data_IF_659973450990
#
_entry.id   IF_659973450990
#
_cell.length_a   1.000
_cell.length_b   1.000
_cell.length_c   1.000
_cell.angle_alpha   90.00
_cell.angle_beta   90.00
_cell.angle_gamma   90.00
#
_symmetry.space_group_name_H-M   'P 1'
#
loop_
_entity.id
_entity.type
_entity.pdbx_description
1 polymer ?
#
# COMPACT_ATOMS: atom_id res chain seq x y z
N UNK A 1 -16.51 16.99 34.01
CA UNK A 1 -16.24 16.48 32.52
C UNK A 1 -17.46 15.28 32.30
N UNK A 2 -17.49 15.05 31.15
CA UNK A 2 -18.55 14.18 30.81
C UNK A 2 -17.85 12.82 31.27
N UNK A 3 -18.34 11.79 31.11
CA UNK A 3 -17.40 10.33 31.81
C UNK A 3 -17.53 9.93 30.03
N UNK A 4 -18.51 10.40 29.58
CA UNK A 4 -18.78 9.84 27.84
C UNK A 4 -17.08 10.43 27.08
N UNK A 5 -16.99 11.31 27.48
CA UNK A 5 -15.54 12.45 26.75
C UNK A 5 -14.23 11.26 27.74
N UNK A 6 -14.03 11.15 28.84
CA UNK A 6 -13.13 10.72 29.34
C UNK A 6 -12.78 9.22 28.87
N UNK A 7 -13.83 8.33 28.91
CA UNK A 7 -13.71 7.06 28.40
C UNK A 7 -13.88 6.53 26.92
N UNK A 8 -14.13 7.63 26.28
CA UNK A 8 -13.96 7.32 24.73
C UNK A 8 -12.81 6.32 23.84
N UNK A 9 -11.94 6.81 24.25
CA UNK A 9 -10.57 6.18 23.87
C UNK A 9 -10.42 5.08 24.63
N UNK A 10 -10.68 4.63 25.45
CA UNK A 10 -10.35 3.05 26.39
C UNK A 10 -10.76 1.87 25.61
N UNK A 11 -9.48 1.32 25.72
CA UNK A 11 -9.27 -0.13 25.04
C UNK A 11 -9.14 0.13 23.56
N UNK A 12 -8.55 1.61 23.07
CA UNK A 12 -8.23 1.80 21.60
C UNK A 12 -6.89 1.75 21.51
N UNK A 13 -6.10 2.12 22.02
CA UNK A 13 -4.78 2.33 22.45
C UNK A 13 -3.88 1.06 22.52
N UNK A 14 -4.04 -0.04 22.46
CA UNK A 14 -3.64 -1.33 22.67
C UNK A 14 -3.37 -1.90 21.19
N UNK A 15 -1.81 -2.12 20.85
CA UNK A 15 -1.69 -2.09 19.58
C UNK A 15 -2.34 -3.81 19.26
N UNK A 16 -2.45 -4.81 20.14
CA UNK A 16 -3.19 -5.99 20.00
C UNK A 16 -4.65 -5.87 19.80
N UNK A 17 -5.03 -5.35 20.37
CA UNK A 17 -6.55 -4.85 20.15
C UNK A 17 -6.67 -4.29 19.01
N UNK A 18 -5.55 -3.14 18.54
CA UNK A 18 -6.08 -2.93 17.18
C UNK A 18 -5.96 -3.76 15.64
N UNK A 19 -4.69 -4.17 16.46
CA UNK A 19 -4.32 -5.34 15.12
C UNK A 19 -5.90 -6.45 15.02
N UNK A 20 -6.59 -6.80 16.19
CA UNK A 20 -7.47 -7.55 15.99
C UNK A 20 -8.92 -6.40 15.30
N UNK A 21 -9.21 -5.86 15.51
CA UNK A 21 -9.98 -4.62 15.03
C UNK A 21 -9.77 -4.54 13.52
N UNK A 22 -8.68 -4.51 12.98
CA UNK A 22 -8.24 -4.05 11.52
C UNK A 22 -7.85 -5.17 10.67
N UNK A 23 -8.04 -6.16 11.16
CA UNK A 23 -7.68 -7.35 10.29
C UNK A 23 -8.88 -7.46 9.78
N UNK A 24 -8.57 -7.71 7.91
CA UNK A 24 -9.99 -8.31 7.51
C UNK A 24 -10.05 -9.94 6.11
N UNK A 25 -10.60 -10.53 6.64
CA UNK A 25 -10.13 -12.20 6.45
C UNK A 25 -11.50 -12.61 6.22
N UNK A 26 -11.94 -12.19 4.48
CA UNK A 26 -12.89 -12.61 3.75
C UNK A 26 -12.96 -13.73 3.85
N UNK A 27 -14.37 -14.12 3.50
CA UNK A 27 -14.46 -15.70 3.38
C UNK A 27 -14.05 -16.03 2.03
N UNK A 28 -13.54 -17.65 2.19
CA UNK A 28 -12.59 -18.07 1.10
C UNK A 28 -14.28 -18.46 -0.33
N UNK A 29 -13.72 -18.30 -1.61
CA UNK A 29 -14.75 -18.21 -2.73
C UNK A 29 -14.80 -19.16 -3.04
N UNK A 30 -15.73 -20.34 -3.11
CA UNK A 30 -16.50 -21.33 -3.25
C UNK A 30 -16.74 -21.21 -4.78
N UNK A 31 -17.49 -22.35 -5.36
CA UNK A 31 -17.82 -22.76 -7.11
C UNK A 31 -17.42 -22.02 -7.50
N UNK A 32 -15.95 -21.12 -8.10
CA UNK A 32 -15.13 -21.00 -8.89
C UNK A 32 -15.02 -21.44 -10.71
N UNK A 33 -15.16 -23.13 -10.28
CA UNK A 33 -15.67 -23.89 -11.12
C UNK A 33 -16.55 -23.85 -12.18
N UNK A 34 -17.71 -23.62 -11.36
CA UNK A 34 -19.18 -23.43 -12.37
C UNK A 34 -19.33 -22.30 -12.86
N UNK A 35 -18.52 -20.65 -12.87
CA UNK A 35 -18.52 -20.05 -13.66
C UNK A 35 -17.43 -20.06 -14.97
N UNK A 36 -17.96 -19.01 -15.63
CA UNK A 36 -16.85 -18.63 -17.04
C UNK A 36 -15.87 -18.25 -16.40
N UNK A 37 -14.29 -19.09 -16.99
CA UNK A 37 -13.43 -17.94 -16.18
C UNK A 37 -12.91 -16.71 -15.93
N UNK A 38 -13.23 -16.04 -16.81
CA UNK A 38 -13.13 -14.61 -16.85
C UNK A 38 -14.15 -14.05 -15.67
N UNK A 39 -15.29 -14.75 -15.71
CA UNK A 39 -16.15 -14.21 -13.84
C UNK A 39 -15.73 -14.65 -13.29
N UNK A 40 -15.10 -16.22 -13.03
CA UNK A 40 -14.85 -16.45 -11.70
C UNK A 40 -12.87 -15.91 -11.39
N UNK A 41 -12.67 -15.55 -12.40
CA UNK A 41 -11.61 -14.34 -12.12
C UNK A 41 -11.83 -13.32 -11.15
N UNK A 42 -12.65 -12.80 -11.62
CA UNK A 42 -13.18 -11.43 -11.60
C UNK A 42 -13.91 -11.45 -10.03
N UNK A 43 -14.43 -12.32 -9.61
CA UNK A 43 -14.90 -13.04 -8.32
C UNK A 43 -13.71 -13.42 -7.30
N UNK A 44 -12.65 -13.77 -7.86
CA UNK A 44 -11.68 -14.32 -7.25
C UNK A 44 -11.02 -13.21 -6.73
N UNK A 45 -10.84 -11.31 -7.87
CA UNK A 45 -10.15 -10.40 -7.61
C UNK A 45 -10.98 -9.84 -6.48
N UNK A 46 -11.78 -9.78 -6.85
CA UNK A 46 -13.01 -9.03 -5.57
C UNK A 46 -13.23 -9.50 -4.37
N UNK A 47 -12.86 -10.83 -4.39
CA UNK A 47 -12.64 -11.58 -2.78
C UNK A 47 -11.03 -10.97 -2.29
N UNK A 48 -10.10 -11.19 -3.20
CA UNK A 48 -8.75 -11.27 -2.83
C UNK A 48 -8.16 -9.47 -2.72
N UNK A 49 -8.91 -8.25 -3.06
CA UNK A 49 -8.98 -6.78 -2.81
C UNK A 49 -9.79 -6.14 -1.47
N UNK A 50 -10.64 -7.64 -1.12
CA UNK A 50 -11.08 -7.52 0.43
C UNK A 50 -10.19 -7.59 1.33
N UNK A 51 -8.98 -8.49 1.38
CA UNK A 51 -7.85 -8.83 2.13
C UNK A 51 -7.62 -7.51 2.99
N UNK A 52 -7.20 -7.57 4.58
CA UNK A 52 -6.75 -6.87 5.12
C UNK A 52 -5.84 -7.77 6.46
N UNK A 53 -4.44 -7.66 5.85
CA UNK A 53 -3.89 -8.62 6.84
C UNK A 53 -2.50 -6.91 7.24
N UNK A 54 -2.30 -6.16 8.74
CA UNK A 54 -2.00 -5.18 8.34
C UNK A 54 -0.41 -5.94 8.53
N UNK A 55 0.62 -4.83 8.03
CA UNK A 55 2.08 -5.22 8.23
C UNK A 55 2.90 -4.40 9.65
N UNK A 56 3.36 -4.44 10.15
CA UNK A 56 4.20 -3.84 11.25
C UNK A 56 3.77 -1.90 10.93
N UNK A 57 4.56 -1.64 9.70
CA UNK A 57 4.17 0.00 9.31
C UNK A 57 2.78 0.25 9.58
N UNK A 58 1.83 -0.42 9.02
CA UNK A 58 0.12 -0.17 8.87
C UNK A 58 -0.33 0.02 10.29
N UNK A 59 0.29 -0.90 11.26
CA UNK A 59 -0.13 -1.19 12.97
C UNK A 59 0.15 0.25 13.75
N UNK A 60 1.77 0.61 13.20
CA UNK A 60 2.10 1.45 14.08
C UNK A 60 1.96 2.82 13.47
N UNK A 61 1.80 2.94 12.53
CA UNK A 61 1.02 4.39 11.60
C UNK A 61 -0.48 4.51 12.86
N UNK A 62 -1.11 3.47 12.29
CA UNK A 62 -2.70 3.55 12.92
C UNK A 62 -2.41 3.84 14.48
N UNK A 63 -1.33 2.74 15.62
CA UNK A 63 -1.63 3.32 16.67
C UNK A 63 -1.08 4.86 16.93
N UNK A 64 0.13 5.18 16.21
CA UNK A 64 0.53 6.68 16.18
C UNK A 64 -1.26 8.04 15.93
N UNK A 65 -1.65 7.52 14.72
CA UNK A 65 -2.54 8.06 14.31
C UNK A 65 -3.80 8.36 15.57
N UNK A 66 -4.49 6.90 16.10
CA UNK A 66 -5.16 6.71 17.54
C UNK A 66 -4.67 8.06 18.60
N UNK A 67 -3.17 7.70 18.96
CA UNK A 67 -2.44 8.44 19.97
C UNK A 67 -2.74 9.93 19.59
N UNK A 68 -2.20 10.41 18.45
CA UNK A 68 -2.55 12.31 17.94
C UNK A 68 -4.35 12.37 17.96
N UNK A 69 -4.87 11.09 17.75
CA UNK A 69 -6.53 11.52 18.12
C UNK A 69 -7.19 11.56 19.38
N UNK A 70 -6.55 11.24 20.35
CA UNK A 70 -6.62 10.91 22.09
C UNK A 70 -5.72 12.55 22.40
N UNK A 71 -5.30 12.89 22.11
CA UNK A 71 -4.19 13.67 22.71
C UNK A 71 -5.17 14.70 22.06
N UNK A 72 -5.51 15.13 20.95
CA UNK A 72 -6.67 16.14 20.25
C UNK A 72 -7.99 16.08 21.02
N UNK A 73 -8.21 15.17 20.98
CA UNK A 73 -9.53 15.03 22.24
C UNK A 73 -9.35 15.49 23.54
N UNK A 74 -8.33 15.36 24.45
CA UNK A 74 -7.87 15.55 25.87
C UNK A 74 -7.98 17.41 25.41
N UNK A 75 -7.44 17.74 24.43
CA UNK A 75 -6.69 19.19 24.50
C UNK A 75 -8.26 20.01 24.19
N UNK A 76 -9.40 19.42 23.04
CA UNK A 76 -10.40 20.24 23.07
C UNK A 76 -11.29 19.88 23.64
N UNK A 77 -11.86 18.80 24.71
CA UNK A 77 -12.38 19.06 26.23
C UNK A 77 -11.29 18.55 27.33
N UNK A 78 -10.54 20.12 27.35
CA UNK A 78 -9.81 20.32 28.50
C UNK A 78 -11.17 20.73 29.45
N UNK A 79 -11.83 21.16 29.90
CA UNK A 79 -12.85 22.17 30.76
C UNK A 79 -14.02 22.26 29.74
N UNK A 80 -14.74 22.84 30.37
CA UNK A 80 -16.44 22.70 30.16
C UNK A 80 -16.13 24.29 29.41
N UNK A 81 -15.54 25.14 30.08
CA UNK A 81 -15.46 26.99 29.47
C UNK A 81 -14.33 27.02 28.41
N UNK A 82 -13.27 25.84 28.58
CA UNK A 82 -12.20 25.70 27.21
C UNK A 82 -13.34 25.06 25.99
N UNK A 83 -13.77 24.16 26.34
CA UNK A 83 -15.06 23.32 25.62
C UNK A 83 -15.95 24.86 25.02
N UNK A 84 -16.51 25.14 25.45
CA UNK A 84 -17.56 26.41 25.09
C UNK A 84 -16.25 27.38 24.17
N UNK A 85 -15.83 27.76 24.77
CA UNK A 85 -14.71 28.93 24.38
C UNK A 85 -14.77 28.38 22.65
N UNK A 86 -14.38 26.89 22.52
CA UNK A 86 -13.96 26.53 21.12
C UNK A 86 -15.10 26.35 20.14
N UNK A 87 -16.39 26.18 20.82
CA UNK A 87 -17.37 26.79 20.14
C UNK A 87 -17.89 27.77 19.29
N UNK A 88 -17.80 28.74 20.72
CA UNK A 88 -18.57 30.01 20.24
C UNK A 88 -17.60 30.75 19.74
N UNK A 89 -15.91 30.97 19.64
CA UNK A 89 -15.06 31.35 19.77
C UNK A 89 -13.75 30.55 18.87
N UNK A 90 -13.70 29.88 17.92
CA UNK A 90 -12.98 28.98 17.95
C UNK A 90 -11.76 29.56 17.53
N UNK A 91 -10.73 29.25 17.74
CA UNK A 91 -9.38 29.16 17.63
C UNK A 91 -8.63 29.08 16.38
N UNK A 92 -7.80 30.41 15.80
CA UNK A 92 -7.04 30.02 14.58
C UNK A 92 -6.06 29.15 14.98
N UNK A 93 -6.27 27.46 14.23
CA UNK A 93 -4.83 26.80 14.59
C UNK A 93 -4.56 26.53 13.25
N UNK A 94 -3.50 25.84 12.66
CA UNK A 94 -3.02 25.70 11.44
C UNK A 94 -2.14 24.12 12.17
N UNK A 95 -2.44 23.10 11.90
CA UNK A 95 -1.23 22.26 12.01
C UNK A 95 -1.08 21.62 10.85
N UNK A 96 0.36 20.98 11.26
CA UNK A 96 1.19 20.24 10.44
C UNK A 96 0.66 19.21 9.18
N UNK A 97 0.14 18.59 8.46
CA UNK A 97 -0.35 17.55 7.94
C UNK A 97 0.78 16.58 7.97
N UNK A 98 0.12 15.51 7.89
CA UNK A 98 0.99 13.74 8.12
C UNK A 98 0.81 13.84 6.70
N UNK A 99 2.16 13.44 6.05
CA UNK A 99 2.08 12.70 4.67
C UNK A 99 1.84 11.33 4.44
N UNK A 100 0.86 10.84 4.30
CA UNK A 100 1.14 9.19 3.66
C UNK A 100 1.25 8.96 2.65
N UNK A 101 2.70 8.66 2.36
CA UNK A 101 3.10 8.45 0.79
C UNK A 101 3.97 6.90 0.56
N UNK A 102 3.75 6.36 -0.53
CA UNK A 102 4.14 5.36 -0.71
C UNK A 102 4.28 5.18 -2.25
N UNK A 103 4.32 3.62 -3.28
CA UNK A 103 3.74 3.37 -4.26
C UNK A 103 2.48 3.04 -4.66
N UNK A 104 2.06 3.45 -6.11
CA UNK A 104 0.58 2.87 -6.09
C UNK A 104 0.33 1.61 -6.05
N UNK A 105 -0.56 1.26 -5.30
CA UNK A 105 -1.42 -0.18 -5.05
C UNK A 105 -0.61 -1.03 -3.74
N UNK A 106 0.32 0.13 -3.10
CA UNK A 106 0.83 -0.98 -2.04
C UNK A 106 0.38 -1.43 -0.60
N UNK A 107 -1.59 0.21 -0.94
CA UNK A 107 -1.97 -0.33 0.63
C UNK A 107 -2.55 0.74 1.58
N UNK A 108 -2.01 1.82 1.07
CA UNK A 108 -2.35 2.90 1.62
C UNK A 108 -3.86 3.91 1.98
N UNK A 109 -4.56 3.59 0.78
CA UNK A 109 -5.97 3.86 1.11
C UNK A 109 -6.81 2.56 2.22
N UNK A 110 -6.53 1.31 2.20
CA UNK A 110 -6.78 0.76 2.73
C UNK A 110 -6.34 0.36 3.96
N UNK A 111 -4.67 1.03 4.70
CA UNK A 111 -4.64 1.48 5.85
C UNK A 111 -5.19 2.85 6.60
N UNK A 112 -5.71 3.71 5.77
CA UNK A 112 -7.21 4.30 6.00
C UNK A 112 -8.25 4.09 6.35
N UNK A 113 -8.63 3.19 5.70
CA UNK A 113 -10.09 2.38 5.94
C UNK A 113 -9.52 1.38 7.16
N UNK A 114 -8.55 0.74 7.55
CA UNK A 114 -8.26 0.42 8.52
C UNK A 114 -8.22 1.13 10.07
N UNK A 115 -7.61 2.80 9.52
CA UNK A 115 -7.94 3.09 10.45
C UNK A 115 -9.04 3.75 11.25
N UNK A 116 -9.95 3.84 10.87
CA UNK A 116 -11.23 4.19 10.19
C UNK A 116 -12.13 2.97 11.21
N UNK A 117 -11.98 2.05 10.97
CA UNK A 117 -12.14 0.81 11.79
C UNK A 117 -11.64 0.74 13.14
N UNK A 118 -10.32 1.23 13.27
CA UNK A 118 -9.70 1.28 14.35
C UNK A 118 -10.11 2.28 15.32
N UNK A 119 -10.91 3.59 15.18
CA UNK A 119 -11.04 4.78 15.94
C UNK A 119 -11.98 4.53 16.55
N UNK A 120 -12.76 4.90 17.49
CA UNK A 120 -13.67 4.64 18.40
C UNK A 120 -15.29 5.29 17.72
N UNK A 121 -15.97 4.31 17.95
CA UNK A 121 -17.25 4.70 16.68
C UNK A 121 -17.70 6.05 17.17
N UNK A 122 -18.87 6.34 16.43
CA UNK A 122 -19.74 7.37 16.51
C UNK A 122 -20.31 7.31 18.39
N UNK A 123 -20.40 8.46 18.75
CA UNK A 123 -21.08 8.00 20.56
C UNK A 123 -22.01 9.62 20.76
N UNK A 124 -23.00 9.11 21.06
CA UNK A 124 -24.34 10.30 21.78
C UNK A 124 -23.51 11.10 22.66
N UNK A 125 -23.56 12.53 23.01
CA UNK A 125 -22.96 13.61 23.40
C UNK A 125 -23.75 15.09 23.94
N UNK A 126 -24.35 14.80 24.72
CA UNK A 126 -25.12 15.75 25.59
C UNK A 126 -24.31 16.88 26.24
N UNK A 127 -24.73 18.00 26.59
CA UNK A 127 -23.67 19.04 27.39
C UNK A 127 -24.96 20.43 27.80
N UNK A 128 -24.85 20.80 28.24
CA UNK A 128 -25.89 22.61 28.52
C UNK A 128 -25.21 23.51 27.88
N UNK A 129 -24.21 23.22 26.67
CA UNK A 129 -23.83 24.74 26.23
C UNK A 129 -24.87 24.61 25.00
N UNK A 130 -25.98 23.50 24.64
CA UNK A 130 -26.48 23.64 23.76
C UNK A 130 -28.02 22.87 23.76
N UNK A 131 -29.36 22.49 23.19
CA UNK A 131 -30.01 22.14 23.44
C UNK A 131 -30.10 20.54 22.39
N UNK A 132 -30.17 19.53 22.92
CA UNK A 132 -30.24 18.17 21.83
C UNK A 132 -28.80 17.68 22.16
N UNK A 133 -28.80 16.33 21.07
CA UNK A 133 -27.75 15.42 21.63
C UNK A 133 -26.95 15.59 20.11
N UNK A 134 -25.68 15.78 20.50
CA UNK A 134 -24.43 15.33 19.10
C UNK A 134 -23.75 14.26 19.20
N UNK A 135 -23.13 13.79 17.85
CA UNK A 135 -22.49 12.78 17.44
C UNK A 135 -21.39 13.20 17.77
N UNK A 136 -20.40 12.53 18.69
CA UNK A 136 -19.10 12.76 18.70
C UNK A 136 -18.06 11.84 17.89
N UNK A 137 -17.71 12.40 16.59
CA UNK A 137 -16.94 11.97 15.48
C UNK A 137 -15.70 11.80 15.58
N UNK A 138 -14.74 10.30 15.35
CA UNK A 138 -13.89 10.69 15.45
C UNK A 138 -12.68 10.99 13.91
N UNK A 139 -13.35 10.48 13.43
CA UNK A 139 -12.65 11.15 11.48
C UNK A 139 -13.67 11.30 10.43
N UNK A 140 -13.09 12.95 10.17
CA UNK A 140 -13.78 13.50 9.06
C UNK A 140 -12.71 12.63 8.06
N UNK A 141 -13.41 12.01 7.04
CA UNK A 141 -12.94 11.65 5.28
C UNK A 141 -13.33 12.69 4.33
N UNK A 142 -12.54 13.30 3.72
CA UNK A 142 -12.63 13.60 2.29
C UNK A 142 -11.90 13.19 1.19
N UNK A 143 -12.41 12.82 0.09
CA UNK A 143 -12.20 12.44 -1.03
C UNK A 143 -11.83 13.72 -1.56
N UNK A 144 -10.70 14.14 -2.09
CA UNK A 144 -9.98 15.30 -3.54
C UNK A 144 -10.41 15.51 -4.63
N UNK A 145 -11.08 13.89 -4.81
CA UNK A 145 -11.32 13.46 -6.58
C UNK A 145 -12.57 14.58 -6.75
N UNK A 146 -12.07 15.07 -7.94
CA UNK A 146 -13.67 15.96 -8.91
C UNK A 146 -14.30 17.31 -7.85
N UNK A 147 -13.07 17.76 -6.96
CA UNK A 147 -13.19 18.91 -5.70
C UNK A 147 -12.56 19.93 -6.35
N UNK A 148 -13.38 21.48 -6.72
CA UNK A 148 -13.28 22.70 -7.05
C UNK A 148 -11.60 23.01 -6.56
N UNK A 149 -11.58 23.12 -5.63
CA UNK A 149 -10.47 23.60 -4.50
C UNK A 149 -11.15 23.44 -2.90
N UNK A 150 -9.83 24.08 -2.40
CA UNK A 150 -10.43 23.77 -0.74
C UNK A 150 -11.71 24.16 -0.07
N UNK A 151 -12.35 25.48 -0.61
CA UNK A 151 -13.69 25.74 -0.31
C UNK A 151 -14.56 24.88 -0.98
N UNK A 152 -14.90 24.13 -1.57
CA UNK A 152 -15.92 22.98 -1.94
C UNK A 152 -15.72 21.64 -0.93
N UNK A 153 -15.01 21.41 -0.40
CA UNK A 153 -14.22 20.46 0.69
C UNK A 153 -14.66 20.76 1.66
N UNK A 154 -14.79 22.31 2.18
CA UNK A 154 -14.97 22.97 3.46
C UNK A 154 -16.33 22.77 3.57
N UNK A 155 -17.49 22.95 2.08
CA UNK A 155 -19.05 22.91 2.08
C UNK A 155 -19.36 21.88 2.08
N UNK A 156 -18.45 20.82 1.86
CA UNK A 156 -18.72 19.02 2.16
C UNK A 156 -19.01 19.11 3.40
N UNK A 157 -18.17 19.71 4.34
CA UNK A 157 -18.17 19.03 5.77
C UNK A 157 -19.19 20.00 6.61
N UNK A 158 -19.58 21.10 6.33
CA UNK A 158 -20.41 22.02 6.72
C UNK A 158 -21.69 21.76 6.07
N UNK A 159 -22.69 21.70 4.86
CA UNK A 159 -23.10 21.03 4.52
C UNK A 159 -23.83 19.77 4.08
N UNK A 160 -23.07 18.68 4.03
CA UNK A 160 -22.73 17.65 3.67
C UNK A 160 -22.46 17.65 1.91
N UNK A 161 -22.66 16.07 1.60
CA UNK A 161 -22.30 15.91 -0.19
C UNK A 161 -23.89 16.29 -0.79
N UNK A 162 -23.67 17.27 -1.36
CA UNK A 162 -24.46 17.73 -2.37
C UNK A 162 -25.79 18.84 -2.15
N UNK A 163 -24.24 19.55 -1.77
CA UNK A 163 -24.93 21.45 -2.08
C UNK A 163 -24.57 21.83 -3.37
N UNK A 164 -25.35 22.73 -3.73
CA UNK A 164 -24.94 23.82 -5.04
C UNK A 164 -23.72 24.27 -5.37
N UNK A 165 -23.09 24.01 -4.82
CA UNK A 165 -21.39 24.85 -4.89
C UNK A 165 -21.71 25.74 -4.50
N UNK A 166 -22.84 26.91 -4.06
CA UNK A 166 -22.82 27.91 -3.89
C UNK A 166 -22.99 28.64 -2.50
N UNK A 167 -22.36 29.83 -1.95
CA UNK A 167 -22.54 30.19 -0.77
C UNK A 167 -21.03 29.81 -0.16
N UNK A 168 -21.30 30.67 1.17
CA UNK A 168 -19.84 30.65 1.62
C UNK A 168 -18.68 31.78 1.83
N UNK A 169 -18.55 32.83 2.26
CA UNK A 169 -16.98 33.36 2.57
C UNK A 169 -15.75 32.52 2.96
N UNK A 170 -14.80 32.32 2.17
CA UNK A 170 -14.14 31.15 2.46
C UNK A 170 -13.33 31.20 3.98
N UNK A 171 -12.99 32.16 4.74
CA UNK A 171 -12.76 32.95 6.21
C UNK A 171 -14.39 32.25 6.91
N UNK A 172 -15.45 32.38 6.56
CA UNK A 172 -16.68 31.77 7.35
C UNK A 172 -16.90 30.63 7.22
N UNK A 173 -16.68 30.01 6.21
CA UNK A 173 -16.62 28.58 6.51
C UNK A 173 -15.36 27.77 7.13
N UNK A 174 -14.24 28.63 7.37
CA UNK A 174 -13.16 27.87 8.26
C UNK A 174 -13.83 27.65 9.35
N UNK A 175 -14.02 28.99 10.04
CA UNK A 175 -14.74 29.53 11.05
C UNK A 175 -15.97 28.20 11.77
N UNK A 176 -16.85 27.78 10.38
CA UNK A 176 -18.05 27.25 10.93
C UNK A 176 -17.51 25.82 10.68
N UNK A 177 -16.81 25.88 9.87
CA UNK A 177 -15.83 23.93 9.72
C UNK A 177 -15.15 23.72 11.68
N UNK A 178 -14.21 25.05 11.50
CA UNK A 178 -13.63 24.45 13.28
C UNK A 178 -14.74 24.58 13.87
N UNK A 179 -15.61 25.59 13.99
CA UNK A 179 -17.34 25.27 15.24
C UNK A 179 -17.36 23.62 15.47
N UNK A 180 -18.02 23.54 14.20
CA UNK A 180 -18.41 22.08 13.92
C UNK A 180 -17.06 20.90 14.43
N UNK A 181 -16.27 20.94 14.48
CA UNK A 181 -15.46 20.07 14.19
C UNK A 181 -15.16 19.81 15.52
N UNK A 182 -14.67 21.10 16.51
CA UNK A 182 -14.77 21.14 18.32
C UNK A 182 -16.41 20.93 18.68
N UNK A 183 -17.40 21.40 18.31
CA UNK A 183 -18.83 20.95 18.86
C UNK A 183 -18.36 19.71 18.58
N UNK A 184 -18.82 18.49 17.40
CA UNK A 184 -18.54 17.35 16.59
C UNK A 184 -17.86 16.20 17.40
N UNK A 185 -16.60 16.74 18.04
CA UNK A 185 -15.33 16.16 18.71
C UNK A 185 -14.54 15.32 17.91
N UNK A 186 -14.43 15.72 16.79
CA UNK A 186 -13.38 15.67 15.03
C UNK A 186 -12.23 15.75 16.05
N UNK A 187 -11.63 14.49 15.62
CA UNK A 187 -10.25 14.20 16.05
C UNK A 187 -8.95 14.06 15.04
N UNK A 188 -9.69 13.54 14.13
CA UNK A 188 -8.97 13.33 12.79
C UNK A 188 -9.53 14.19 11.63
N UNK A 189 -8.62 14.10 10.69
CA UNK A 189 -9.09 14.49 9.23
C UNK A 189 -8.07 13.90 8.89
N UNK A 190 -8.76 13.18 7.18
CA UNK A 190 -7.83 12.52 6.32
C UNK A 190 -8.54 12.80 4.69
N UNK A 191 -7.66 13.82 4.06
CA UNK A 191 -7.62 14.10 2.55
C UNK A 191 -6.99 12.57 1.91
N UNK A 192 -7.98 12.09 1.16
CA UNK A 192 -6.90 11.08 0.24
C UNK A 192 -7.81 11.36 -1.47
N UNK A 193 -6.61 10.46 -2.31
CA UNK A 193 -7.08 10.72 -3.64
C UNK A 193 -6.65 11.91 -4.07
N UNK A 194 -5.94 12.45 -3.48
CA UNK A 194 -4.96 13.80 -3.71
C UNK A 194 -4.20 14.16 -5.15
N UNK A 195 -3.74 12.73 -5.47
CA UNK A 195 -3.38 12.72 -7.01
C UNK A 195 -4.51 13.37 -7.96
N UNK A 196 -5.83 13.03 -7.87
CA UNK A 196 -6.46 13.15 -8.68
C UNK A 196 -7.24 14.82 -9.19
N UNK A 197 -6.48 15.77 -8.05
CA UNK A 197 -6.46 17.15 -8.60
C UNK A 197 -5.86 17.08 -9.19
N UNK A 198 -4.95 16.91 -10.44
CA UNK A 198 -3.11 16.99 -10.76
C UNK A 198 -4.30 16.51 -12.02
N UNK A 199 -5.21 16.42 -12.75
CA UNK A 199 -5.93 16.60 -14.15
C UNK A 199 -5.60 17.93 -14.66
N UNK A 200 -5.05 18.03 -15.37
CA UNK A 200 -4.31 19.31 -15.54
C UNK A 200 -3.70 20.55 -14.77
N UNK A 201 -4.68 20.82 -13.47
CA UNK A 201 -4.43 22.31 -12.65
C UNK A 201 -3.21 21.67 -11.37
N UNK A 202 -1.91 22.68 -11.87
CA UNK A 202 -0.52 22.69 -11.16
C UNK A 202 -0.56 22.14 -9.41
N UNK A 203 0.48 22.27 -9.50
CA UNK A 203 0.96 21.60 -7.52
C UNK A 203 0.44 22.54 -6.61
N UNK A 204 0.12 23.96 -7.26
CA UNK A 204 -0.23 25.00 -6.41
C UNK A 204 -1.71 24.97 -5.66
N UNK A 205 -2.54 24.04 -7.00
CA UNK A 205 -3.74 24.05 -6.22
C UNK A 205 -4.01 22.90 -5.41
N UNK A 206 -3.11 22.03 -5.60
CA UNK A 206 -3.11 21.17 -4.34
C UNK A 206 -2.50 21.35 -3.00
N UNK A 207 -1.47 22.22 -3.07
CA UNK A 207 -0.90 22.74 -2.16
C UNK A 207 -2.00 23.62 -1.08
N UNK A 208 -2.92 24.77 -2.40
CA UNK A 208 -3.93 25.52 -1.57
C UNK A 208 -5.09 24.77 -0.86
N UNK A 209 -5.62 23.65 -1.54
CA UNK A 209 -6.18 22.95 -1.01
C UNK A 209 -5.65 21.94 0.70
N UNK A 210 -4.58 21.18 0.39
CA UNK A 210 -3.57 20.70 1.81
C UNK A 210 -3.74 21.83 2.78
N UNK A 211 -3.67 23.05 2.84
CA UNK A 211 -3.41 24.34 3.16
C UNK A 211 -4.81 24.60 4.05
N UNK A 212 -5.18 25.14 3.28
CA UNK A 212 -7.31 25.06 3.44
C UNK A 212 -7.14 24.18 4.44
N UNK A 213 -7.41 23.04 4.19
CA UNK A 213 -7.83 21.85 5.56
C UNK A 213 -6.62 21.71 6.29
N UNK A 214 -5.55 21.80 6.65
CA UNK A 214 -4.90 22.19 7.73
C UNK A 214 -4.96 23.75 8.88
N UNK A 215 -6.22 24.26 8.27
CA UNK A 215 -5.91 25.17 8.96
C UNK A 215 -7.79 25.38 9.79
N UNK A 216 -8.19 23.74 9.60
CA UNK A 216 -9.44 23.48 10.31
C UNK A 216 -9.12 23.42 12.19
N UNK A 217 -8.18 22.39 12.25
CA UNK A 217 -7.61 22.64 13.55
C UNK A 217 -7.26 21.14 14.24
N UNK A 218 -7.72 20.24 13.91
CA UNK A 218 -7.75 18.63 14.27
C UNK A 218 -6.50 18.15 13.33
N UNK A 219 -6.06 17.27 13.83
CA UNK A 219 -4.88 16.42 13.07
C UNK A 219 -5.19 16.25 11.80
N UNK A 220 -4.06 16.18 10.68
CA UNK A 220 -4.68 15.87 9.19
C UNK A 220 -3.78 14.82 8.70
N UNK A 221 -4.19 14.11 8.09
CA UNK A 221 -3.53 13.03 7.13
C UNK A 221 -4.11 13.41 5.91
N UNK A 222 -3.14 13.48 4.99
CA UNK A 222 -2.85 13.36 3.37
C UNK A 222 -2.16 12.03 2.70
N UNK A 223 -3.20 11.62 2.21
CA UNK A 223 -2.42 10.38 1.42
C UNK A 223 -2.10 10.90 -0.26
N UNK A 224 -0.59 10.58 -0.21
CA UNK A 224 -0.24 11.10 -1.89
C UNK A 224 0.72 9.70 -2.26
N UNK A 225 0.33 9.79 -3.71
CA UNK A 225 1.23 9.01 -4.32
C UNK A 225 3.32 9.94 -4.65
N UNK A 226 3.99 9.50 -4.91
CA UNK A 226 5.33 9.82 -5.14
C UNK A 226 5.41 10.58 -6.13
N UNK A 227 4.56 10.61 -7.50
CA UNK A 227 5.15 11.75 -8.34
C UNK A 227 3.68 12.94 -7.65
N UNK A 228 3.31 13.07 -6.85
CA UNK A 228 2.67 14.07 -5.95
C UNK A 228 3.74 14.49 -4.96
N UNK A 229 4.12 13.83 -4.33
CA UNK A 229 5.06 14.29 -3.65
C UNK A 229 6.48 14.76 -4.39
N UNK A 230 6.74 13.92 -5.59
CA UNK A 230 7.70 14.94 -6.40
C UNK A 230 7.29 16.32 -6.91
N UNK A 231 6.29 16.46 -6.78
CA UNK A 231 5.52 18.32 -7.27
C UNK A 231 6.31 18.86 -6.15
N UNK A 232 5.39 18.27 -5.03
CA UNK A 232 5.29 19.25 -3.62
C UNK A 232 6.67 19.51 -3.38
N UNK A 233 7.70 18.77 -3.41
CA UNK A 233 9.15 19.04 -3.00
C UNK A 233 9.90 20.34 -4.30
N UNK A 234 9.32 20.57 -5.01
CA UNK A 234 9.70 21.29 -5.74
C UNK A 234 8.46 22.78 -5.55
N UNK A 235 7.97 23.19 -4.33
CA UNK A 235 7.65 23.85 -4.34
C UNK A 235 8.40 25.30 -3.35
N UNK A 236 8.17 26.18 -3.31
CA UNK A 236 8.90 26.82 -2.52
C UNK A 236 9.55 26.46 -0.66
N UNK A 237 10.41 26.36 0.03
CA UNK A 237 10.40 25.93 1.23
C UNK A 237 9.33 26.00 2.29
N UNK A 238 8.81 27.21 2.30
CA UNK A 238 7.49 27.16 2.94
C UNK A 238 6.52 26.13 3.07
N UNK A 239 5.75 26.17 1.73
CA UNK A 239 5.13 25.25 2.00
C UNK A 239 5.61 23.58 1.87
N UNK A 240 6.95 23.60 1.88
CA UNK A 240 7.62 21.92 1.55
C UNK A 240 7.46 21.85 3.49
N UNK A 241 7.85 22.84 4.27
CA UNK A 241 7.92 22.67 5.23
C UNK A 241 6.80 22.71 5.93
N UNK A 242 5.92 23.32 5.42
CA UNK A 242 3.98 23.28 5.79
C UNK A 242 3.57 21.82 5.94
N UNK A 243 3.81 21.23 4.77
CA UNK A 243 3.50 19.71 4.25
C UNK A 243 3.83 18.41 4.28
N UNK A 244 5.81 18.84 4.19
CA UNK A 244 6.46 17.62 4.18
C UNK A 244 7.36 17.33 5.03
N UNK A 245 7.38 18.09 6.46
CA UNK A 245 8.24 18.17 7.55
C UNK A 245 8.55 16.39 7.93
N UNK A 246 7.10 16.10 7.94
CA UNK A 246 7.10 14.67 8.68
C UNK A 246 6.46 13.89 7.77
N UNK A 247 7.13 13.14 6.66
CA UNK A 247 6.36 12.26 5.95
C UNK A 247 6.80 10.24 6.75
N UNK A 248 5.25 10.18 6.49
CA UNK A 248 5.47 8.77 6.68
C UNK A 248 5.28 8.02 5.42
N UNK A 249 6.38 6.78 5.00
CA UNK A 249 6.65 6.39 3.84
C UNK A 249 6.45 4.22 3.59
N UNK A 250 5.30 4.19 2.90
CA UNK A 250 4.88 3.05 3.05
C UNK A 250 5.00 2.31 2.05
N UNK A 251 6.43 1.13 2.03
CA UNK A 251 7.10 0.47 1.38
C UNK A 251 6.02 -0.57 1.14
N UNK A 252 6.54 -1.54 -0.11
CA UNK A 252 6.62 -2.74 -0.27
C UNK A 252 6.97 -3.94 0.97
N UNK A 253 5.97 -4.53 1.69
CA UNK A 253 6.69 -5.81 2.13
C UNK A 253 7.69 -6.41 1.91
N UNK A 254 8.69 -6.72 2.90
CA UNK A 254 9.82 -7.88 2.66
C UNK A 254 9.62 -9.18 2.18
N UNK A 255 10.16 -9.44 1.23
CA UNK A 255 9.91 -11.12 0.75
C UNK A 255 10.49 -11.66 1.75
N UNK A 256 11.04 -12.00 2.83
CA UNK A 256 11.42 -12.74 3.53
C UNK A 256 10.95 -12.57 4.96
N UNK A 257 9.94 -11.36 5.09
CA UNK A 257 9.06 -10.81 6.13
C UNK A 257 7.99 -11.99 6.23
N UNK A 258 7.54 -11.94 7.58
CA UNK A 258 6.79 -12.80 7.97
C UNK A 258 4.88 -11.78 7.40
N UNK A 259 4.55 -10.61 7.83
CA UNK A 259 3.90 -9.72 6.59
C UNK A 259 3.50 -10.28 5.22
N UNK A 260 4.76 -10.47 4.81
CA UNK A 260 4.49 -10.81 3.34
C UNK A 260 3.75 -12.36 3.26
N UNK A 261 4.73 -13.56 4.33
CA UNK A 261 4.19 -14.72 4.06
C UNK A 261 2.55 -14.99 4.57
N UNK A 262 1.98 -14.06 5.51
CA UNK A 262 1.15 -13.75 6.45
C UNK A 262 -0.44 -13.42 5.07
N UNK A 263 0.17 -12.70 4.02
CA UNK A 263 -0.46 -11.91 3.00
C UNK A 263 -0.69 -13.06 2.10
N UNK A 264 0.86 -13.44 1.86
CA UNK A 264 0.30 -14.78 0.95
C UNK A 264 -0.76 -16.08 1.43
N UNK A 265 -0.59 -16.52 2.22
CA UNK A 265 -1.04 -17.23 2.68
C UNK A 265 -2.53 -17.22 3.05
N UNK A 266 -2.86 -16.24 3.16
CA UNK A 266 -4.43 -15.45 3.60
C UNK A 266 -4.65 -15.58 2.19
N UNK A 267 -4.46 -15.14 0.89
CA UNK A 267 -4.47 -15.09 -0.70
C UNK A 267 -4.84 -16.87 -1.00
N UNK A 268 -3.79 -17.71 -0.50
CA UNK A 268 -4.09 -19.07 -0.75
C UNK A 268 -5.62 -19.13 -0.04
N UNK A 269 -5.50 -18.95 1.38
CA UNK A 269 -6.90 -19.32 2.28
C UNK A 269 -8.06 -18.54 1.55
N UNK A 270 -8.14 -17.51 1.11
CA UNK A 270 -9.48 -17.07 0.20
C UNK A 270 -9.27 -17.74 -1.17
N UNK A 271 -8.67 -17.93 -2.09
CA UNK A 271 -8.98 -18.70 -3.49
C UNK A 271 -9.19 -19.74 -2.91
N UNK A 272 -9.81 -20.37 -2.02
CA UNK A 272 -10.19 -21.68 -1.46
C UNK A 272 -9.34 -22.92 -2.06
N UNK A 273 -8.22 -22.63 -1.52
CA UNK A 273 -7.16 -23.68 -1.79
C UNK A 273 -6.65 -24.36 -3.24
N UNK A 274 -7.25 -23.27 -4.14
CA UNK A 274 -7.03 -23.01 -5.65
C UNK A 274 -5.79 -22.57 -6.63
N UNK A 275 -4.97 -21.95 -5.05
CA UNK A 275 -3.35 -22.44 -5.26
C UNK A 275 -2.63 -23.34 -4.56
N UNK A 276 -2.04 -24.04 -5.73
CA UNK A 276 -1.02 -25.53 -5.18
C UNK A 276 -0.07 -25.02 -3.96
N UNK A 277 -0.51 -25.20 -2.60
CA UNK A 277 0.70 -25.08 -2.04
C UNK A 277 1.84 -25.85 -1.77
N UNK A 278 2.49 -25.22 -2.45
CA UNK A 278 4.17 -26.39 -2.61
C UNK A 278 5.56 -25.13 -2.59
N UNK A 279 5.96 -25.11 -1.48
CA UNK A 279 7.27 -24.77 -1.44
C UNK A 279 7.30 -22.81 -1.40
N UNK A 280 8.41 -22.25 -0.31
CA UNK A 280 8.24 -21.29 -0.27
C UNK A 280 8.60 -20.08 -1.93
N UNK A 281 8.94 -21.40 -3.06
CA UNK A 281 8.89 -20.67 -4.30
C UNK A 281 7.42 -20.02 -4.80
N UNK A 282 6.13 -20.10 -4.54
CA UNK A 282 5.51 -19.46 -4.75
C UNK A 282 5.03 -18.08 -4.66
N UNK A 283 5.48 -18.21 -2.98
CA UNK A 283 5.60 -16.52 -2.61
C UNK A 283 6.75 -15.70 -3.03
N UNK A 284 7.87 -16.45 -3.02
CA UNK A 284 9.17 -15.93 -4.03
C UNK A 284 8.66 -15.06 -5.45
N UNK A 285 8.05 -15.86 -6.18
CA UNK A 285 7.71 -15.83 -7.27
C UNK A 285 6.29 -14.57 -7.58
N UNK A 286 5.97 -14.72 -6.64
CA UNK A 286 4.40 -13.84 -6.63
C UNK A 286 5.11 -12.27 -6.45
N UNK A 287 6.13 -12.68 -5.27
CA UNK A 287 6.90 -11.33 -5.02
C UNK A 287 7.45 -10.86 -5.98
N UNK A 288 7.99 -11.41 -6.74
CA UNK A 288 9.07 -11.00 -8.36
C UNK A 288 8.35 -10.57 -9.22
N UNK A 289 7.24 -11.26 -9.57
CA UNK A 289 6.02 -10.92 -10.46
C UNK A 289 5.63 -9.69 -10.23
N UNK A 290 5.54 -8.78 -8.80
CA UNK A 290 4.41 -8.13 -8.46
C UNK A 290 5.13 -6.68 -7.60
N UNK A 291 6.56 -6.54 -7.32
CA UNK A 291 7.38 -5.88 -6.03
C UNK A 291 6.58 -6.03 -4.81
N UNK A 292 5.91 -7.17 -4.34
CA UNK A 292 4.88 -7.15 -3.15
C UNK A 292 4.02 -5.86 -3.27
N UNK A 293 3.40 -5.49 -4.35
CA UNK A 293 2.64 -4.73 -4.30
C UNK A 293 0.84 -5.26 -4.69
N UNK A 294 0.65 -5.51 -3.68
CA UNK A 294 -0.73 -5.82 -3.42
C UNK A 294 -1.37 -5.48 -4.54
N UNK A 295 -2.16 -4.62 -4.81
CA UNK A 295 -2.67 -4.46 -6.34
C UNK A 295 -2.28 -5.19 -7.06
N UNK A 296 -1.37 -5.38 -7.50
CA UNK A 296 -0.02 -6.55 -8.56
C UNK A 296 -0.58 -7.71 -8.21
N UNK A 297 -0.33 -8.19 -6.66
CA UNK A 297 -0.71 -9.52 -6.77
C UNK A 297 -1.98 -10.00 -7.10
N UNK A 298 -2.77 -9.10 -6.56
CA UNK A 298 -4.47 -9.53 -7.31
C UNK A 298 -4.87 -9.50 -8.78
N UNK A 299 -3.93 -8.44 -9.56
CA UNK A 299 -4.25 -8.79 -10.61
C UNK A 299 -3.17 -10.11 -11.55
N UNK A 300 -1.92 -10.35 -10.66
CA UNK A 300 -1.45 -11.11 -11.23
C UNK A 300 -1.97 -12.75 -10.94
N UNK A 301 -2.59 -12.82 -10.03
CA UNK A 301 -3.21 -14.03 -9.73
C UNK A 301 -4.56 -14.18 -10.00
N UNK A 302 -5.58 -13.07 -10.31
CA UNK A 302 -6.72 -12.84 -11.45
C UNK A 302 -6.48 -13.44 -12.69
N UNK A 303 -5.14 -13.06 -13.58
CA UNK A 303 -4.99 -13.82 -14.59
C UNK A 303 -4.07 -15.10 -14.63
N UNK A 304 -3.42 -15.31 -14.05
CA UNK A 304 -3.15 -16.80 -13.11
C UNK A 304 -4.09 -18.38 -13.27
N UNK A 305 -4.99 -17.50 -12.66
CA UNK A 305 -6.36 -18.37 -12.76
C UNK A 305 -6.98 -18.74 -13.97
N UNK A 306 -6.98 -17.48 -15.06
CA UNK A 306 -7.47 -17.74 -16.30
C UNK A 306 -6.91 -18.53 -17.12
N UNK A 307 -5.37 -18.53 -17.15
CA UNK A 307 -4.13 -19.93 -17.51
C UNK A 307 -4.31 -20.98 -16.97
N UNK A 308 -4.76 -20.96 -15.94
CA UNK A 308 -4.85 -22.13 -14.58
C UNK A 308 -6.12 -23.10 -15.65
N UNK A 309 -7.36 -21.89 -15.64
CA UNK A 309 -8.42 -22.83 -16.35
C UNK A 309 -8.36 -22.85 -18.12
N UNK A 310 -7.52 -22.44 -18.69
CA UNK A 310 -7.63 -22.51 -19.97
C UNK A 310 -6.93 -23.75 -20.54
N UNK A 311 -5.81 -24.01 -18.97
CA UNK A 311 -5.27 -25.09 -19.27
C UNK A 311 -5.91 -26.74 -18.74
N UNK A 312 -6.98 -26.31 -18.70
CA UNK A 312 -7.64 -27.76 -18.26
C UNK A 312 -7.60 -28.10 -16.50
N UNK A 313 -6.90 -26.93 -15.59
CA UNK A 313 -6.54 -27.32 -14.39
C UNK A 313 -7.69 -26.45 -13.61
N UNK A 314 -7.67 -26.96 -12.31
CA UNK A 314 -8.49 -26.24 -11.43
C UNK A 314 -7.50 -25.54 -10.30
N UNK A 315 -6.53 -25.74 -10.45
CA UNK A 315 -5.28 -25.24 -9.13
C UNK A 315 -4.60 -24.23 -9.88
N UNK A 316 -3.84 -23.48 -9.63
CA UNK A 316 -3.35 -22.10 -10.11
C UNK A 316 -1.56 -22.94 -9.32
N UNK A 317 -1.01 -22.76 -10.03
CA UNK A 317 0.89 -23.06 -10.28
C UNK A 317 1.67 -22.24 -10.14
N UNK A 318 2.78 -21.87 -10.25
CA UNK A 318 4.15 -21.31 -10.29
C UNK A 318 4.38 -20.99 -11.97
N UNK A 319 3.91 -22.21 -12.91
CA UNK A 319 4.09 -21.67 -14.23
C UNK A 319 2.49 -20.83 -14.59
N UNK A 320 1.47 -20.74 -14.13
CA UNK A 320 0.28 -20.03 -14.47
C UNK A 320 0.90 -18.73 -14.24
N UNK A 321 1.36 -18.19 -12.79
CA UNK A 321 2.14 -16.97 -12.99
C UNK A 321 3.14 -16.65 -13.65
N UNK A 322 4.22 -17.21 -14.17
CA UNK A 322 5.04 -17.08 -15.10
C UNK A 322 4.42 -16.53 -16.58
N UNK A 323 3.17 -17.64 -16.79
CA UNK A 323 2.14 -17.43 -18.49
C UNK A 323 1.42 -16.28 -18.02
N UNK A 324 0.94 -15.64 -16.80
CA UNK A 324 0.05 -14.62 -16.27
C UNK A 324 1.17 -13.67 -16.51
N UNK A 325 2.30 -13.32 -16.10
CA UNK A 325 3.13 -12.44 -16.15
C UNK A 325 3.32 -11.97 -17.65
N UNK A 326 3.90 -12.72 -18.79
CA UNK A 326 4.26 -12.91 -20.11
C UNK A 326 2.82 -12.32 -20.81
N UNK A 327 1.59 -12.28 -20.22
CA UNK A 327 0.05 -12.47 -21.00
C UNK A 327 0.18 -10.62 -21.41
N UNK A 328 -0.45 -9.97 -22.39
CA UNK A 328 -0.92 -8.88 -23.07
C UNK A 328 -1.58 -8.01 -22.09
N UNK A 329 -2.14 -8.52 -20.99
CA UNK A 329 -3.14 -8.00 -19.78
C UNK A 329 -2.36 -7.27 -18.66
N UNK A 330 -0.88 -7.97 -18.36
CA UNK A 330 0.04 -8.01 -17.49
C UNK A 330 1.02 -6.58 -17.81
N UNK A 331 1.31 -6.96 -19.34
CA UNK A 331 2.77 -6.34 -19.77
C UNK A 331 3.01 -4.39 -19.51
N UNK A 332 1.84 -4.05 -18.89
CA UNK A 332 2.18 -2.35 -18.61
C UNK A 332 2.67 -2.91 -17.34
N UNK A 333 2.26 -3.69 -16.18
CA UNK A 333 2.37 -3.83 -15.04
C UNK A 333 4.00 -4.32 -14.45
N UNK A 334 4.34 -5.78 -15.35
CA UNK A 334 5.30 -6.40 -16.03
C UNK A 334 6.64 -4.87 -15.99
N UNK A 335 6.33 -3.92 -16.95
CA UNK A 335 7.37 -2.79 -17.15
C UNK A 335 7.43 -2.25 -15.83
N UNK A 336 6.34 -2.06 -15.48
CA UNK A 336 6.77 -1.35 -13.66
C UNK A 336 7.04 -1.88 -13.05
N UNK A 337 7.43 -3.16 -12.91
CA UNK A 337 7.93 -4.18 -11.52
C UNK A 337 9.10 -4.36 -12.14
N UNK A 338 9.64 -3.96 -13.88
CA UNK A 338 11.27 -4.31 -13.94
C UNK A 338 11.77 -3.17 -13.55
N UNK A 339 10.70 -2.02 -13.70
CA UNK A 339 11.45 -0.45 -13.56
C UNK A 339 12.06 -0.33 -11.91
N UNK A 340 11.25 -0.51 -11.30
CA UNK A 340 11.60 -1.21 -9.91
C UNK A 340 12.56 -1.99 -9.37
N UNK A 341 12.66 -3.03 -10.11
CA UNK A 341 13.82 -3.81 -9.64
C UNK A 341 14.74 -3.16 -10.06
N UNK A 342 15.00 -2.40 -11.77
CA UNK A 342 16.19 -1.99 -11.56
C UNK A 342 16.67 -1.03 -10.64
N UNK A 343 15.66 0.42 -10.39
CA UNK A 343 15.63 1.07 -9.47
C UNK A 343 16.53 0.76 -8.01
N UNK A 344 15.67 -0.65 -7.65
CA UNK A 344 16.46 -0.96 -5.98
C UNK A 344 17.76 -1.32 -6.90
N UNK A 345 18.29 -2.05 -7.21
CA UNK A 345 19.84 -1.95 -7.84
C UNK A 345 20.78 -0.99 -8.23
N UNK A 346 20.07 -0.04 -9.28
CA UNK A 346 20.79 1.15 -9.55
C UNK A 346 21.03 1.94 -9.13
N UNK A 347 20.41 2.43 -8.01
CA UNK A 347 20.65 3.32 -7.14
C UNK A 347 20.11 4.73 -8.06
N UNK A 348 19.23 4.61 -8.49
CA UNK A 348 18.60 6.26 -9.24
C UNK A 348 18.29 5.88 -10.60
N UNK A 349 18.87 5.49 -12.04
CA UNK A 349 18.21 5.59 -13.45
C UNK A 349 17.78 5.86 -13.46
N UNK A 350 16.50 5.97 -12.79
CA UNK A 350 14.78 5.64 -13.92
C UNK A 350 14.58 6.82 -13.72
N UNK A 351 13.72 7.60 -15.08
CA UNK A 351 13.29 8.74 -15.13
C UNK A 351 12.02 9.06 -14.79
N UNK A 352 11.40 7.67 -14.68
CA UNK A 352 9.75 7.57 -14.12
C UNK A 352 9.47 8.33 -12.22
N UNK A 353 9.12 9.59 -11.92
CA UNK A 353 9.33 10.05 -10.79
C UNK A 353 8.19 9.30 -9.66
N UNK A 354 7.01 8.49 -10.56
CA UNK A 354 6.28 7.56 -10.00
C UNK A 354 6.44 6.62 -9.16
N UNK A 355 7.31 5.96 -9.79
CA UNK A 355 7.77 4.70 -9.13
C UNK A 355 9.36 5.23 -7.82
N UNK A 356 9.53 6.44 -8.17
CA UNK A 356 11.05 6.53 -7.54
C UNK A 356 10.61 6.54 -6.28
N UNK A 357 10.98 6.75 -4.95
CA UNK A 357 10.76 7.03 -3.59
C UNK A 357 11.47 8.85 -3.84
N UNK A 358 10.67 9.74 -3.32
CA UNK A 358 11.43 11.21 -3.35
C UNK A 358 12.27 11.46 -2.16
N UNK A 359 12.23 10.08 -0.87
CA UNK A 359 12.81 10.48 0.26
C UNK A 359 14.38 9.39 0.16
N UNK A 360 15.40 10.12 1.23
CA UNK A 360 16.45 9.28 1.47
C UNK A 360 15.98 7.97 2.37
N UNK A 361 15.40 6.96 1.91
CA UNK A 361 15.74 5.73 2.69
C UNK A 361 16.86 5.26 3.37
N UNK A 362 16.58 4.72 4.82
CA UNK A 362 17.32 4.40 5.54
C UNK A 362 18.25 3.01 4.75
N UNK A 363 19.48 2.70 5.09
CA UNK A 363 20.29 1.53 4.34
C UNK A 363 19.45 0.14 4.16
N UNK A 364 19.38 -0.07 5.45
CA UNK A 364 18.32 -1.24 5.71
C UNK A 364 17.36 -1.33 5.14
N UNK A 365 16.82 -0.20 4.79
CA UNK A 365 15.05 -0.75 3.67
C UNK A 365 15.97 -1.03 2.45
N UNK A 366 17.01 -0.24 2.12
CA UNK A 366 17.87 -0.82 0.61
C UNK A 366 18.54 -1.67 0.54
N UNK A 367 18.43 -2.17 1.50
CA UNK A 367 19.96 -3.85 1.58
C UNK A 367 18.77 -4.65 1.37
N UNK A 368 17.10 -5.04 2.04
CA UNK A 368 16.80 -6.36 1.82
C UNK A 368 15.74 -6.66 0.47
N UNK A 369 15.59 -5.68 -0.20
CA UNK A 369 14.84 -5.69 -1.61
C UNK A 369 15.88 -6.08 -2.77
N UNK A 370 17.34 -5.94 -2.48
CA UNK A 370 18.98 -5.66 -3.15
C UNK A 370 19.35 -7.01 -3.24
N UNK A 371 19.17 -7.32 -1.40
CA UNK A 371 19.67 -8.98 -1.22
C UNK A 371 18.83 -9.93 -1.79
N UNK A 372 17.36 -10.07 -1.15
CA UNK A 372 16.31 -11.16 -2.04
C UNK A 372 16.99 -10.94 -3.65
N UNK A 373 16.85 -9.22 -4.64
CA UNK A 373 17.38 -9.46 -6.08
C UNK A 373 18.63 -9.77 -6.44
N UNK A 374 19.46 -9.60 -5.51
CA UNK A 374 20.84 -10.46 -6.06
C UNK A 374 21.08 -11.82 -5.71
N UNK A 375 20.92 -12.33 -4.08
CA UNK A 375 20.76 -13.89 -4.56
C UNK A 375 20.12 -14.98 -5.21
N UNK A 376 18.92 -14.23 -5.38
CA UNK A 376 17.83 -15.25 -6.59
C UNK A 376 18.61 -14.62 -7.81
N UNK A 377 19.69 -13.78 -8.38
CA UNK A 377 20.09 -13.79 -9.30
C UNK A 377 21.28 -14.96 -8.98
N UNK A 378 21.88 -14.74 -8.03
CA UNK A 378 23.59 -15.46 -7.77
C UNK A 378 22.74 -17.07 -8.37
N UNK A 379 21.61 -17.50 -7.76
CA UNK A 379 21.00 -18.26 -7.62
C UNK A 379 20.82 -19.50 -9.52
N UNK A 380 20.45 -17.87 -9.52
CA UNK A 380 20.07 -18.28 -11.15
C UNK A 380 20.95 -18.70 -12.52
N UNK A 381 22.29 -17.13 -12.35
CA UNK A 381 23.27 -17.47 -12.65
C UNK A 381 23.50 -18.79 -12.69
N UNK A 382 24.13 -19.40 -11.14
CA UNK A 382 24.28 -20.54 -10.92
C UNK A 382 23.56 -22.12 -11.52
N UNK A 383 22.12 -22.02 -11.32
CA UNK A 383 21.41 -22.86 -12.37
C UNK A 383 21.72 -22.54 -13.62
N UNK A 384 21.55 -21.56 -14.44
CA UNK A 384 22.04 -20.92 -15.30
C UNK A 384 23.22 -21.63 -16.12
N UNK A 385 24.44 -21.42 -15.26
CA UNK A 385 25.60 -21.73 -16.13
C UNK A 385 25.61 -23.10 -15.85
N UNK A 386 24.90 -23.72 -14.62
CA UNK A 386 25.23 -25.25 -14.39
C UNK A 386 24.67 -26.48 -15.52
N UNK A 387 23.53 -25.62 -15.59
CA UNK A 387 22.20 -26.33 -17.14
C UNK A 387 23.20 -25.85 -18.08
N UNK A 388 23.97 -24.85 -18.61
CA UNK A 388 24.87 -24.44 -20.22
C UNK A 388 25.91 -25.45 -20.14
N UNK A 389 26.52 -25.95 -18.59
CA UNK A 389 27.46 -26.61 -19.21
C UNK A 389 27.38 -27.86 -18.70
N UNK A 390 25.96 -28.40 -18.31
CA UNK A 390 25.53 -29.70 -18.55
C UNK A 390 25.72 -30.33 -19.79
N UNK A 391 25.85 -31.47 -20.62
CA UNK A 391 25.78 -31.91 -21.82
C UNK A 391 24.72 -32.65 -22.20
N UNK A 392 24.56 -33.07 -23.17
CA UNK A 392 22.70 -33.07 -23.35
C UNK A 392 22.24 -34.54 -22.61
N UNK A 393 23.54 -35.27 -22.75
CA UNK A 393 23.59 -36.91 -21.86
C UNK A 393 23.69 -36.49 -19.90
N UNK A 394 24.06 -35.87 -19.60
CA UNK A 394 23.54 -35.11 -18.06
C UNK A 394 21.87 -34.33 -18.33
N UNK A 395 21.78 -33.94 -18.77
CA UNK A 395 20.35 -33.03 -18.74
C UNK A 395 19.03 -34.28 -18.84
N UNK A 396 19.32 -35.23 -19.33
CA UNK A 396 18.55 -36.29 -19.24
C UNK A 396 19.06 -37.33 -18.27
N UNK A 397 19.60 -37.56 -17.81
CA UNK A 397 20.63 -38.04 -16.80
C UNK A 397 19.41 -37.36 -15.10
N UNK A 398 20.00 -36.24 -15.12
CA UNK A 398 19.07 -35.73 -14.35
C UNK A 398 17.75 -35.25 -13.87
N UNK A 399 16.65 -35.96 -15.12
CA UNK A 399 15.02 -36.23 -14.96
C UNK A 399 14.82 -37.35 -14.25
N UNK A 400 16.02 -38.33 -14.36
CA UNK A 400 15.52 -39.51 -13.58
C UNK A 400 16.33 -39.89 -12.43
N UNK A 401 16.86 -38.55 -11.97
CA UNK A 401 17.63 -38.88 -10.68
C UNK A 401 16.43 -37.58 -9.75
N UNK A 402 15.50 -38.08 -9.32
CA UNK A 402 14.44 -37.48 -8.19
C UNK A 402 14.61 -38.47 -6.86
N UNK A 403 15.67 -38.30 -6.10
CA UNK A 403 15.67 -38.86 -4.69
C UNK A 403 16.42 -40.53 -4.66
N UNK A 404 16.81 -40.80 -3.54
CA UNK A 404 17.68 -40.43 -2.73
C UNK A 404 19.12 -40.35 -1.90
N UNK A 405 18.81 -39.61 -0.58
CA UNK A 405 20.35 -39.19 0.50
C UNK A 405 21.43 -39.16 0.31
N UNK A 406 21.68 -37.82 0.03
CA UNK A 406 23.43 -37.56 -0.11
C UNK A 406 23.89 -37.81 1.19
N UNK A 407 24.82 -39.02 1.19
CA UNK A 407 25.65 -39.41 2.03
C UNK A 407 26.78 -38.75 1.24
N UNK A 408 27.46 -37.33 2.36
CA UNK A 408 28.86 -36.57 2.21
C UNK A 408 30.22 -37.72 1.54
N UNK A 409 30.34 -37.33 0.35
CA UNK A 409 32.07 -37.54 0.30
C UNK A 409 32.55 -36.33 0.52
N UNK A 410 34.10 -35.94 0.69
CA UNK A 410 34.80 -35.56 1.50
C UNK A 410 35.45 -34.25 0.18
N UNK A 411 36.16 -33.03 0.78
CA UNK A 411 36.42 -31.93 0.43
C UNK A 411 37.22 -31.98 -1.49
N UNK A 412 36.63 -30.70 -1.59
CA UNK A 412 37.09 -30.47 -3.05
C UNK A 412 37.37 -28.85 -2.70
N UNK A 413 38.96 -28.86 -3.34
CA UNK A 413 39.78 -27.43 -3.40
C UNK A 413 38.99 -25.87 -3.85
N UNK A 414 39.47 -25.35 -2.76
CA UNK A 414 39.14 -23.83 -2.80
C UNK A 414 39.41 -23.24 -3.87
N UNK A 415 38.08 -23.15 -5.18
CA UNK A 415 38.00 -22.09 -5.93
C UNK A 415 38.27 -20.81 -5.34
N UNK A 416 38.78 -20.06 -6.65
CA UNK A 416 39.05 -18.05 -6.31
C UNK A 416 37.68 -17.80 -6.50
N UNK A 417 37.35 -16.90 -5.73
CA UNK A 417 36.18 -16.03 -6.10
C UNK A 417 35.57 -15.58 -6.99
N UNK A 418 35.03 -15.95 -7.72
CA UNK A 418 34.43 -14.86 -8.96
C UNK A 418 34.34 -13.84 -8.34
N UNK A 419 35.02 -12.80 -8.97
CA UNK A 419 34.79 -11.11 -8.91
C UNK A 419 33.31 -10.88 -8.79
N UNK A 420 32.70 -10.37 -7.95
CA UNK A 420 31.09 -9.58 -8.05
C UNK A 420 30.70 -9.00 -9.16
N UNK A 421 29.82 -9.56 -9.69
CA UNK A 421 29.06 -8.66 -11.44
C UNK A 421 29.05 -7.28 -11.33
N UNK A 422 29.72 -6.37 -11.56
CA UNK A 422 29.54 -4.95 -11.29
C UNK A 422 27.88 -4.40 -12.06
N UNK A 423 27.82 -3.10 -11.58
CA UNK A 423 26.33 -2.87 -11.82
C UNK A 423 26.27 -2.90 -13.37
N UNK A 424 26.66 -2.21 -14.07
CA UNK A 424 26.87 -2.44 -15.84
C UNK A 424 26.33 -4.04 -16.25
N UNK A 425 27.47 -4.95 -15.98
CA UNK A 425 27.12 -6.44 -16.10
C UNK A 425 25.75 -7.05 -15.07
N UNK A 426 25.13 -6.31 -14.29
CA UNK A 426 24.06 -6.70 -14.00
C UNK A 426 22.89 -6.20 -14.78
N UNK A 427 22.78 -4.50 -15.76
CA UNK A 427 21.87 -4.26 -16.18
C UNK A 427 22.28 -4.78 -17.44
N UNK A 428 23.03 -5.53 -18.17
CA UNK A 428 23.33 -5.80 -19.59
C UNK A 428 22.77 -7.43 -19.36
N UNK A 429 22.79 -8.41 -18.49
CA UNK A 429 22.39 -9.51 -18.20
C UNK A 429 20.81 -9.87 -18.34
N UNK A 430 20.12 -8.42 -17.30
CA UNK A 430 18.95 -8.50 -16.99
C UNK A 430 18.15 -8.34 -18.16
N UNK A 431 18.59 -7.31 -19.51
CA UNK A 431 18.26 -7.21 -20.58
C UNK A 431 18.10 -8.45 -21.61
N UNK A 432 19.19 -9.14 -21.23
CA UNK A 432 19.42 -10.35 -22.00
C UNK A 432 18.57 -11.71 -21.48
N UNK A 433 17.56 -11.88 -20.79
CA UNK A 433 17.08 -12.46 -20.26
C UNK A 433 15.37 -12.16 -20.48
N UNK A 434 15.04 -10.98 -20.52
CA UNK A 434 14.02 -10.03 -21.04
C UNK A 434 13.68 -10.94 -22.50
N UNK A 435 14.62 -10.50 -23.48
CA UNK A 435 15.12 -10.75 -24.87
C UNK A 435 14.48 -11.91 -25.63
N UNK A 436 14.77 -13.21 -24.45
CA UNK A 436 15.38 -14.18 -24.57
C UNK A 436 13.79 -15.12 -25.14
N UNK A 437 13.38 -15.90 -26.18
CA UNK A 437 12.23 -16.39 -26.71
C UNK A 437 12.67 -17.69 -26.10
N UNK A 438 11.43 -18.56 -25.87
CA UNK A 438 10.89 -19.90 -25.50
C UNK A 438 11.21 -20.62 -27.32
N UNK A 439 12.55 -21.29 -26.97
CA UNK A 439 12.54 -22.28 -28.13
C UNK A 439 11.42 -22.96 -28.17
N UNK A 440 10.90 -22.84 -29.35
CA UNK A 440 10.06 -23.87 -30.48
C UNK A 440 10.23 -25.44 -30.57
N UNK A 441 9.79 -26.20 -30.88
CA UNK A 441 10.14 -27.48 -31.09
C UNK A 441 10.19 -27.48 -32.43
N UNK A 442 11.42 -27.71 -33.11
CA UNK A 442 11.40 -28.07 -34.32
C UNK A 442 10.59 -29.70 -34.83
N UNK A 443 9.79 -29.45 -35.38
CA UNK A 443 9.26 -30.96 -35.74
C UNK A 443 10.48 -31.99 -36.37
N UNK A 444 10.42 -33.20 -36.45
CA UNK A 444 10.94 -34.31 -36.60
C UNK A 444 10.64 -34.63 -38.22
N UNK A 445 11.48 -34.39 -39.01
CA UNK A 445 11.37 -35.06 -40.66
C UNK A 445 10.57 -36.44 -40.72
#
# INVERSE_FOLDING_TARGET
MNRTIESRFDGYMDIEIIRRRVVVRPEPVSDLETFHPSIGAQLLAERLMEIYIPNEFSLNFIHEMIGLAYLHNLKVFSSEAGYAARIFTPPEVEVSPICLTGLAGVGKSQTIAALWRALPPPVAFTCDLYQGTVELISLWYASARGKAGGKQLLLDFVHGSGHDGRGGNLKKLLVDCRRLANRDGVTLVVLDETQHINTGEGASKVTDILLTMAVIGPPMIFVSNYSLVHKLLRRNSEDKQRLLSEPRIMLPDDPKSQDWADYVDECVRVSGSRVKVGNDEFAAELYRSTFGIKRLVVQLLKLAYIECRAAGRSRIEVDDLHTAYRSSAYTSNARDVEDLQLEAISRGSSKRLDLRCPFDLPAEYKSNVVNFTRADRDQRVQVRVFNSSATEAERSGLKHIALPEEKFPAKSTRRVPVPKATDEDLIRSFRQYMESPSSSPKKPK
#
